data_IF_511803993368
#
_entry.id   IF_511803993368
#
_cell.length_a   1.000
_cell.length_b   1.000
_cell.length_c   1.000
_cell.angle_alpha   90.00
_cell.angle_beta   90.00
_cell.angle_gamma   90.00
#
_symmetry.space_group_name_H-M   'P 1'
#
loop_
_entity.id
_entity.type
_entity.pdbx_description
1 polymer ?
#
# COMPACT_ATOMS: atom_id res chain seq x y z
N UNK A 1 28.79 44.94 -39.67
CA UNK A 1 29.84 43.75 -39.33
C UNK A 1 29.47 42.34 -38.69
N UNK A 2 28.64 41.66 -38.83
CA UNK A 2 27.66 40.54 -37.97
C UNK A 2 28.28 39.66 -37.63
N UNK A 3 28.53 39.63 -36.11
CA UNK A 3 29.70 38.38 -35.72
C UNK A 3 29.04 37.38 -35.65
N UNK A 4 29.91 36.35 -36.93
CA UNK A 4 28.90 34.92 -36.51
C UNK A 4 29.86 34.08 -35.42
N UNK A 5 28.89 33.91 -34.75
CA UNK A 5 29.31 32.92 -33.35
C UNK A 5 29.87 31.43 -34.40
N UNK A 6 31.04 31.14 -33.42
CA UNK A 6 31.12 30.07 -34.11
C UNK A 6 30.15 28.55 -33.49
N UNK A 7 30.22 28.28 -34.38
CA UNK A 7 28.82 26.70 -34.19
C UNK A 7 29.58 26.22 -32.60
N UNK A 8 30.48 26.14 -32.09
CA UNK A 8 31.71 25.59 -31.33
C UNK A 8 30.48 26.62 -29.53
N UNK A 9 30.90 27.80 -30.00
CA UNK A 9 29.92 28.79 -28.80
C UNK A 9 28.53 29.20 -29.28
N UNK A 10 28.28 28.74 -30.35
CA UNK A 10 26.26 27.88 -30.04
C UNK A 10 25.82 26.99 -28.94
N UNK A 11 26.95 25.80 -29.62
CA UNK A 11 26.12 24.33 -28.87
C UNK A 11 26.82 24.73 -27.13
N UNK A 12 28.02 25.65 -27.08
CA UNK A 12 28.62 25.90 -25.86
C UNK A 12 26.93 26.56 -24.91
N UNK A 13 26.26 27.44 -25.89
CA UNK A 13 25.08 28.72 -25.35
C UNK A 13 23.73 27.87 -24.70
N UNK A 14 24.01 26.43 -25.61
CA UNK A 14 22.52 25.77 -26.13
C UNK A 14 22.82 24.91 -24.82
N UNK A 15 23.82 24.47 -24.39
CA UNK A 15 24.27 23.38 -23.09
C UNK A 15 23.90 24.08 -22.11
N UNK A 16 24.45 25.69 -22.25
CA UNK A 16 24.22 26.47 -20.69
C UNK A 16 22.66 26.47 -20.56
N UNK A 17 21.53 26.74 -21.89
CA UNK A 17 20.50 26.86 -21.64
C UNK A 17 19.56 25.70 -21.02
N UNK A 18 20.03 24.26 -21.71
CA UNK A 18 19.75 23.19 -21.12
C UNK A 18 19.82 22.63 -20.15
N UNK A 19 21.49 23.19 -19.17
CA UNK A 19 21.47 22.47 -18.21
C UNK A 19 21.01 23.91 -17.06
N UNK A 20 20.64 24.71 -17.13
CA UNK A 20 19.87 25.85 -16.49
C UNK A 20 18.47 25.88 -16.64
N UNK A 21 18.06 24.59 -17.72
CA UNK A 21 16.71 24.59 -17.42
C UNK A 21 16.44 22.98 -16.61
N UNK A 22 17.28 22.50 -17.03
CA UNK A 22 17.54 21.37 -16.25
C UNK A 22 17.59 21.23 -14.55
N UNK A 23 18.16 22.11 -14.50
CA UNK A 23 18.58 22.85 -12.64
C UNK A 23 17.06 23.47 -12.17
N UNK A 24 16.75 24.24 -13.47
CA UNK A 24 15.61 25.05 -12.43
C UNK A 24 13.98 23.70 -12.64
N UNK A 25 13.94 22.82 -13.39
CA UNK A 25 12.98 21.88 -13.14
C UNK A 25 13.03 20.43 -11.97
N UNK A 26 15.05 20.34 -11.60
CA UNK A 26 15.05 19.88 -10.45
C UNK A 26 14.25 20.68 -9.29
N UNK A 27 15.16 21.40 -9.04
CA UNK A 27 14.60 22.55 -8.07
C UNK A 27 13.07 22.65 -7.89
N UNK A 28 11.85 22.41 -8.82
CA UNK A 28 10.44 22.59 -8.48
C UNK A 28 10.04 21.26 -8.45
N UNK A 29 10.63 20.09 -8.69
CA UNK A 29 10.56 18.61 -8.13
C UNK A 29 11.06 18.24 -6.85
N UNK A 30 12.02 19.00 -6.38
CA UNK A 30 12.28 18.98 -5.01
C UNK A 30 11.32 19.93 -3.89
N UNK A 31 11.73 20.77 -4.53
CA UNK A 31 9.92 22.07 -3.69
C UNK A 31 9.02 21.19 -3.59
N UNK A 32 8.53 20.55 -4.66
CA UNK A 32 6.86 19.72 -4.43
C UNK A 32 7.54 18.15 -3.44
N UNK A 33 8.51 17.67 -3.68
CA UNK A 33 8.85 16.65 -2.59
C UNK A 33 8.62 17.05 -1.16
N UNK A 34 9.37 18.55 -1.21
CA UNK A 34 9.30 18.91 0.38
C UNK A 34 7.65 19.45 0.85
N UNK A 35 6.85 20.08 0.02
CA UNK A 35 5.97 20.43 0.26
C UNK A 35 5.02 18.98 0.71
N UNK A 36 4.91 17.84 0.14
CA UNK A 36 4.10 16.89 0.53
C UNK A 36 4.31 16.38 1.31
N UNK A 37 6.66 16.20 1.93
CA UNK A 37 6.57 15.85 3.38
C UNK A 37 5.72 16.60 4.06
N UNK A 38 5.98 18.18 4.24
CA UNK A 38 5.63 18.50 4.90
C UNK A 38 3.86 18.60 4.99
N UNK A 39 2.99 18.03 4.12
CA UNK A 39 2.05 17.91 4.26
C UNK A 39 1.50 16.71 5.10
N UNK A 40 2.26 16.01 5.10
CA UNK A 40 2.33 14.57 5.62
C UNK A 40 2.69 14.74 6.80
N UNK A 41 3.56 15.54 7.33
CA UNK A 41 3.86 15.84 8.81
C UNK A 41 3.07 16.19 9.28
N UNK A 42 2.04 17.47 8.99
CA UNK A 42 0.71 17.84 9.42
C UNK A 42 -0.30 17.19 9.68
N UNK A 43 -0.59 15.93 8.73
CA UNK A 43 -1.20 15.07 8.91
C UNK A 43 -1.29 14.46 10.46
N UNK A 44 -0.07 13.38 10.34
CA UNK A 44 0.48 12.74 11.25
C UNK A 44 0.25 13.62 13.06
N UNK A 45 1.07 14.96 12.66
CA UNK A 45 0.53 15.70 14.35
C UNK A 45 -0.81 15.76 14.48
N UNK A 46 -1.75 16.42 13.56
CA UNK A 46 -3.13 16.10 13.70
C UNK A 46 -3.76 14.80 14.17
N UNK A 47 -3.34 13.59 13.75
CA UNK A 47 -3.24 12.37 14.26
C UNK A 47 -3.21 12.25 15.67
N UNK A 48 -1.91 12.25 15.95
CA UNK A 48 -1.35 12.28 17.32
C UNK A 48 -2.16 12.83 18.21
N UNK A 49 -2.76 14.34 17.86
CA UNK A 49 -3.09 15.52 19.11
C UNK A 49 -4.53 14.83 18.91
N UNK A 50 -5.31 14.07 18.02
CA UNK A 50 -6.87 13.49 17.69
C UNK A 50 -6.76 12.25 19.13
N UNK A 51 -5.11 11.11 18.94
CA UNK A 51 -5.22 10.17 19.60
C UNK A 51 -4.97 10.87 21.33
N UNK A 52 -4.33 11.76 21.63
CA UNK A 52 -3.70 12.30 22.35
C UNK A 52 -4.87 12.55 23.64
N UNK A 53 -5.84 13.44 22.99
CA UNK A 53 -7.14 14.03 23.22
C UNK A 53 -7.97 12.91 23.23
N UNK A 54 -8.02 11.84 22.51
CA UNK A 54 -8.88 10.34 22.63
C UNK A 54 -8.48 9.83 24.06
N UNK A 55 -7.42 9.82 23.92
CA UNK A 55 -6.56 9.03 25.18
C UNK A 55 -6.77 9.98 26.57
N UNK A 56 -6.79 11.14 26.50
CA UNK A 56 -6.98 11.71 27.92
C UNK A 56 -9.02 12.19 28.34
N UNK A 57 -9.42 11.65 26.96
CA UNK A 57 -10.98 11.36 27.17
C UNK A 57 -11.25 10.43 28.20
N UNK A 58 -10.71 9.17 27.32
CA UNK A 58 -10.74 7.86 28.02
C UNK A 58 -9.75 7.73 29.37
N UNK A 59 -9.35 8.31 29.93
CA UNK A 59 -8.64 8.66 30.91
C UNK A 59 -9.94 9.10 31.91
N UNK A 60 -10.06 10.31 31.79
CA UNK A 60 -11.54 11.34 32.41
C UNK A 60 -12.35 10.36 33.08
N UNK A 61 -12.68 10.17 31.79
CA UNK A 61 -14.36 8.84 31.97
C UNK A 61 -13.15 7.71 32.80
N UNK A 62 -13.02 7.43 32.59
CA UNK A 62 -12.30 6.27 33.34
C UNK A 62 -12.07 6.06 35.11
N UNK A 63 -11.70 7.52 35.46
CA UNK A 63 -11.23 8.47 36.52
C UNK A 63 -12.84 8.64 37.19
N UNK A 64 -13.82 8.87 36.45
CA UNK A 64 -15.20 8.97 36.79
C UNK A 64 -16.33 7.69 37.27
N UNK A 65 -15.82 6.28 36.65
CA UNK A 65 -16.08 5.39 36.66
C UNK A 65 -15.83 4.81 38.06
N UNK A 66 -16.38 5.00 39.35
CA UNK A 66 -16.08 4.45 40.40
C UNK A 66 -16.59 3.35 40.51
N UNK A 67 -15.18 2.53 40.74
CA UNK A 67 -15.31 1.20 40.51
C UNK A 67 -16.27 0.56 41.27
N UNK A 68 -17.08 -0.01 41.27
CA UNK A 68 -18.14 -0.78 41.98
C UNK A 68 -17.35 -1.63 42.71
N UNK A 69 -17.44 -1.37 44.49
CA UNK A 69 -16.76 -2.43 44.96
C UNK A 69 -17.21 -3.91 45.13
N UNK A 70 -16.85 -4.54 44.36
CA UNK A 70 -16.37 -5.68 43.81
C UNK A 70 -16.33 -6.71 44.93
N UNK A 71 -17.45 -7.25 45.45
CA UNK A 71 -17.57 -8.03 46.42
C UNK A 71 -16.88 -9.38 46.23
N UNK A 72 -15.86 -9.77 46.95
CA UNK A 72 -15.07 -10.71 46.96
C UNK A 72 -15.98 -12.20 46.67
N UNK A 73 -15.68 -12.69 45.47
CA UNK A 73 -16.57 -13.70 45.01
C UNK A 73 -15.88 -14.92 46.20
N UNK A 74 -16.19 -15.59 47.37
CA UNK A 74 -15.77 -16.36 47.98
C UNK A 74 -15.19 -17.87 47.26
N UNK A 75 -13.72 -18.14 47.47
CA UNK A 75 -13.01 -18.64 46.82
C UNK A 75 -14.08 -20.12 47.04
N UNK A 76 -13.86 -21.05 45.81
CA UNK A 76 -14.36 -22.74 45.69
C UNK A 76 -13.02 -23.29 45.84
N UNK A 77 -13.32 -23.76 46.67
CA UNK A 77 -12.02 -25.03 46.99
C UNK A 77 -12.14 -26.17 45.61
N UNK A 78 -10.37 -26.44 45.41
CA UNK A 78 -10.19 -27.15 44.12
C UNK A 78 -10.63 -28.75 44.23
N UNK A 79 -11.70 -29.09 43.71
CA UNK A 79 -12.50 -30.70 43.34
C UNK A 79 -11.10 -30.98 42.27
N UNK A 80 -10.79 -31.71 42.13
CA UNK A 80 -10.16 -32.06 40.61
C UNK A 80 -10.97 -32.96 39.72
N UNK A 81 -10.63 -33.37 38.80
CA UNK A 81 -11.58 -34.65 38.02
C UNK A 81 -11.88 -34.40 36.80
N UNK A 82 -11.05 -34.59 35.23
CA UNK A 82 -11.62 -35.40 34.28
C UNK A 82 -12.83 -35.58 33.59
N UNK A 83 -12.77 -35.21 32.71
CA UNK A 83 -13.25 -36.20 31.08
C UNK A 83 -14.42 -35.92 30.50
N UNK A 84 -14.23 -35.35 29.13
CA UNK A 84 -14.99 -36.36 28.43
C UNK A 84 -16.15 -35.81 27.60
N UNK A 85 -16.46 -35.51 26.45
CA UNK A 85 -17.12 -35.55 25.06
C UNK A 85 -17.91 -34.29 25.14
N UNK A 86 -18.53 -34.11 24.12
CA UNK A 86 -18.67 -34.59 22.64
C UNK A 86 -20.10 -34.04 22.41
N UNK A 87 -20.68 -33.48 20.75
CA UNK A 87 -21.40 -33.28 20.28
C UNK A 87 -22.82 -32.72 20.14
N UNK A 88 -23.43 -32.02 19.17
CA UNK A 88 -24.80 -31.59 18.24
C UNK A 88 -24.12 -30.01 18.74
N UNK A 89 -24.87 -29.68 17.52
CA UNK A 89 -25.97 -30.32 16.03
C UNK A 89 -25.91 -29.12 15.08
N UNK A 90 -26.30 -29.10 13.52
CA UNK A 90 -26.73 -28.41 12.86
C UNK A 90 -27.88 -27.25 13.08
N UNK A 91 -27.71 -26.09 12.13
CA UNK A 91 -29.07 -25.83 11.91
C UNK A 91 -28.61 -24.59 10.84
N UNK A 92 -29.44 -25.45 9.11
CA UNK A 92 -29.31 -24.47 7.78
C UNK A 92 -30.42 -23.69 8.24
N UNK A 93 -30.59 -21.98 7.69
CA UNK A 93 -31.74 -21.56 6.91
C UNK A 93 -31.38 -20.94 5.30
N UNK A 94 -32.28 -21.37 4.38
CA UNK A 94 -31.80 -21.03 2.93
C UNK A 94 -32.97 -19.94 2.75
N UNK A 95 -32.47 -19.02 2.17
CA UNK A 95 -33.91 -17.82 1.34
C UNK A 95 -33.01 -16.90 0.71
N UNK A 96 -32.99 -16.41 -0.19
CA UNK A 96 -33.96 -17.13 -2.00
C UNK A 96 -34.38 -15.52 -1.91
N UNK A 97 -33.80 -14.28 -2.86
CA UNK A 97 -34.46 -13.46 -3.46
C UNK A 97 -33.79 -13.04 -4.98
N UNK A 98 -34.44 -14.18 -6.29
CA UNK A 98 -34.65 -13.13 -7.80
C UNK A 98 -34.91 -12.24 -8.00
N UNK A 99 -34.33 -11.83 -8.68
CA UNK A 99 -34.18 -10.81 -10.35
C UNK A 99 -33.88 -9.89 -10.82
N UNK A 100 -33.04 -10.23 -12.45
CA UNK A 100 -33.71 -8.53 -13.31
C UNK A 100 -33.30 -7.34 -12.89
N UNK A 101 -32.16 -6.56 -13.55
CA UNK A 101 -31.83 -6.92 -15.16
C UNK A 101 -32.07 -5.43 -15.21
N UNK A 102 -31.11 -4.61 -15.66
CA UNK A 102 -31.48 -3.38 -17.08
C UNK A 102 -29.88 -2.85 -17.48
N UNK A 103 -29.95 -2.70 -19.35
CA UNK A 103 -29.21 -2.42 -20.25
C UNK A 103 -29.16 -1.21 -20.47
N UNK A 104 -27.77 -0.85 -21.08
CA UNK A 104 -27.62 0.51 -21.70
C UNK A 104 -25.85 0.75 -21.70
N UNK A 105 -25.04 0.48 -22.43
CA UNK A 105 -24.60 1.11 -23.58
C UNK A 105 -24.60 2.73 -23.07
N UNK A 106 -23.07 2.67 -23.49
CA UNK A 106 -22.38 4.39 -23.67
C UNK A 106 -20.81 4.40 -23.60
N UNK A 107 -20.28 4.80 -25.10
CA UNK A 107 -19.41 6.28 -24.32
C UNK A 107 -17.88 5.71 -24.01
N UNK A 108 -17.03 5.34 -25.43
CA UNK A 108 -16.06 5.01 -25.82
C UNK A 108 -15.95 6.23 -25.13
N UNK A 109 -14.16 6.72 -24.30
CA UNK A 109 -13.39 7.95 -24.42
C UNK A 109 -12.05 7.26 -23.83
N UNK A 110 -11.28 7.52 -25.16
CA UNK A 110 -10.07 7.89 -25.81
C UNK A 110 -9.29 8.43 -24.46
N UNK A 111 -8.47 7.63 -24.08
CA UNK A 111 -7.06 8.10 -23.50
C UNK A 111 -5.52 7.30 -23.71
N UNK A 112 -5.05 8.00 -24.28
CA UNK A 112 -3.50 7.66 -24.94
C UNK A 112 -2.98 7.59 -23.39
N UNK A 113 -2.43 6.14 -23.35
CA UNK A 113 -0.95 5.92 -23.76
C UNK A 113 -0.21 7.20 -23.20
N UNK A 114 0.36 7.53 -22.11
CA UNK A 114 1.65 8.04 -21.91
C UNK A 114 2.24 7.55 -20.80
N UNK A 115 3.04 6.15 -20.86
CA UNK A 115 3.82 5.55 -19.99
C UNK A 115 5.28 6.53 -20.78
N UNK A 116 5.71 6.73 -19.46
CA UNK A 116 7.34 7.36 -19.43
C UNK A 116 7.38 7.90 -17.99
N UNK A 117 7.30 7.39 -16.58
CA UNK A 117 7.31 7.67 -15.60
C UNK A 117 8.53 6.66 -14.87
N UNK A 118 10.12 6.37 -14.72
CA UNK A 118 10.58 5.75 -13.93
C UNK A 118 11.07 4.41 -13.66
N UNK A 119 11.81 3.48 -13.38
CA UNK A 119 12.95 4.04 -12.54
C UNK A 119 14.26 3.58 -12.80
N UNK A 120 15.61 3.98 -13.26
CA UNK A 120 16.64 3.42 -13.42
C UNK A 120 17.19 4.16 -12.29
N UNK A 121 17.09 3.50 -10.83
CA UNK A 121 17.46 4.20 -9.39
C UNK A 121 18.05 2.48 -8.99
N UNK A 122 19.10 1.71 -9.21
CA UNK A 122 19.87 1.50 -8.80
C UNK A 122 20.80 2.08 -7.91
N UNK A 123 21.01 2.07 -6.86
CA UNK A 123 21.74 0.81 -6.02
C UNK A 123 21.59 1.45 -4.34
N UNK A 124 21.53 0.46 -3.61
CA UNK A 124 22.13 0.34 -2.16
C UNK A 124 21.63 -0.61 -1.29
N UNK A 125 22.90 -1.88 -1.79
CA UNK A 125 23.60 -2.86 -0.19
C UNK A 125 22.55 -4.05 -0.78
N UNK A 126 22.76 -5.11 -1.51
CA UNK A 126 23.32 -6.43 -0.73
C UNK A 126 23.38 -7.42 -1.27
N UNK A 127 24.68 -7.97 -0.98
CA UNK A 127 25.42 -9.14 -2.17
C UNK A 127 25.11 -10.28 -2.23
N UNK A 128 24.29 -11.03 -3.12
CA UNK A 128 25.20 -12.05 -3.26
C UNK A 128 24.55 -12.42 -4.64
N UNK A 129 25.49 -13.12 -5.92
CA UNK A 129 24.66 -13.79 -7.07
C UNK A 129 24.16 -15.05 -6.91
N UNK A 130 22.66 -15.40 -6.98
CA UNK A 130 21.92 -16.30 -7.15
C UNK A 130 21.45 -16.44 -8.42
N UNK A 131 22.09 -17.32 -9.19
CA UNK A 131 21.54 -17.81 -10.23
C UNK A 131 20.01 -18.20 -10.19
N UNK A 132 19.40 -17.90 -11.66
CA UNK A 132 17.74 -17.81 -11.24
C UNK A 132 17.08 -19.53 -11.39
N UNK A 133 16.89 -19.57 -10.21
CA UNK A 133 15.72 -20.35 -9.90
C UNK A 133 14.34 -20.32 -9.94
N UNK A 134 13.60 -20.44 -11.18
CA UNK A 134 12.53 -20.25 -10.83
C UNK A 134 11.63 -21.34 -9.86
N UNK A 135 11.91 -20.91 -8.79
CA UNK A 135 11.38 -21.86 -8.05
C UNK A 135 10.19 -21.05 -7.12
N UNK A 136 9.29 -21.47 -6.50
CA UNK A 136 7.98 -21.12 -5.68
C UNK A 136 8.23 -20.25 -4.25
N UNK A 137 9.22 -20.82 -4.40
CA UNK A 137 10.13 -20.14 -2.67
C UNK A 137 10.18 -18.16 -2.91
N UNK A 138 10.64 -18.25 -3.86
CA UNK A 138 10.99 -16.89 -4.60
C UNK A 138 9.48 -16.27 -4.48
N UNK A 139 8.36 -16.40 -5.07
CA UNK A 139 7.09 -15.99 -5.07
C UNK A 139 6.65 -15.57 -4.01
N UNK A 140 7.23 -16.81 -2.60
CA UNK A 140 6.44 -16.69 -1.47
C UNK A 140 7.12 -15.49 -1.24
N UNK A 141 8.11 -15.23 -1.19
CA UNK A 141 9.17 -14.17 -0.31
C UNK A 141 8.45 -12.83 -0.63
N UNK A 142 8.21 -12.58 -1.94
CA UNK A 142 7.40 -11.26 -2.69
C UNK A 142 5.97 -10.61 -1.78
N UNK A 143 5.59 -9.21 -2.36
CA UNK A 143 4.82 -9.11 -1.31
C UNK A 143 3.88 -8.83 -2.50
N UNK A 144 2.37 -8.93 -2.01
CA UNK A 144 1.12 -9.13 -2.98
C UNK A 144 1.17 -8.08 -4.04
N UNK A 145 1.52 -6.73 -3.73
CA UNK A 145 1.75 -5.84 -4.56
C UNK A 145 2.77 -6.43 -5.77
N UNK A 146 4.16 -6.79 -5.38
CA UNK A 146 5.03 -7.21 -6.60
C UNK A 146 4.51 -8.29 -7.32
N UNK A 147 3.47 -9.39 -6.82
CA UNK A 147 2.97 -10.46 -7.37
C UNK A 147 2.05 -10.12 -8.12
N UNK A 148 1.18 -8.87 -8.11
CA UNK A 148 0.26 -8.73 -8.77
C UNK A 148 0.73 -7.58 -9.63
N UNK A 149 1.84 -6.91 -9.67
CA UNK A 149 2.54 -6.59 -10.98
C UNK A 149 2.64 -7.38 -11.88
N UNK A 150 3.94 -8.89 -11.43
CA UNK A 150 3.94 -9.77 -12.26
C UNK A 150 2.78 -10.40 -13.22
N UNK A 151 1.39 -10.39 -12.71
CA UNK A 151 0.59 -11.01 -12.75
C UNK A 151 0.24 -10.35 -13.74
N UNK A 152 0.35 -8.79 -13.91
CA UNK A 152 0.27 -7.53 -15.22
C UNK A 152 0.81 -7.99 -16.21
N UNK A 153 1.59 -8.30 -15.68
CA UNK A 153 3.14 -8.15 -16.68
C UNK A 153 2.86 -9.52 -17.87
N UNK A 154 2.39 -10.11 -17.54
CA UNK A 154 1.79 -11.81 -18.13
C UNK A 154 0.58 -11.78 -18.80
N UNK A 155 -0.31 -10.29 -18.55
CA UNK A 155 -1.53 -10.32 -19.17
C UNK A 155 -2.66 -11.23 -18.43
N UNK A 156 -2.07 -11.59 -17.25
CA UNK A 156 -3.33 -12.24 -16.57
C UNK A 156 -5.09 -11.26 -16.06
N UNK A 157 -5.66 -12.01 -16.49
CA UNK A 157 -6.35 -11.36 -15.80
C UNK A 157 -7.41 -11.88 -14.45
N UNK A 158 -7.89 -11.22 -13.79
CA UNK A 158 -8.87 -11.59 -12.05
C UNK A 158 -7.95 -11.23 -11.01
N UNK A 159 -6.53 -11.00 -11.58
CA UNK A 159 -5.49 -11.21 -10.31
C UNK A 159 -5.54 -10.13 -9.00
N UNK A 160 -6.55 -9.21 -9.67
CA UNK A 160 -6.95 -8.03 -8.08
C UNK A 160 -7.74 -8.76 -7.68
N UNK A 161 -8.59 -9.90 -7.37
CA UNK A 161 -9.55 -10.47 -6.52
C UNK A 161 -8.73 -11.53 -5.96
N UNK A 162 -7.60 -12.00 -6.38
CA UNK A 162 -7.10 -12.99 -6.36
C UNK A 162 -6.15 -13.27 -4.50
N UNK A 163 -5.75 -14.33 -3.95
CA UNK A 163 -5.25 -13.79 -2.50
C UNK A 163 -3.69 -14.27 -2.82
N UNK A 164 -2.69 -14.05 -1.81
CA UNK A 164 -1.25 -14.18 -2.00
C UNK A 164 -1.38 -15.74 -2.34
N UNK A 165 -1.49 -16.70 -1.71
CA UNK A 165 -1.44 -17.94 -2.14
C UNK A 165 -1.67 -18.26 -3.69
N UNK A 166 -3.18 -18.43 -3.89
CA UNK A 166 -3.06 -18.01 -5.48
C UNK A 166 -2.91 -17.27 -6.10
N UNK A 167 -2.40 -16.32 -6.05
CA UNK A 167 -1.17 -15.64 -6.99
C UNK A 167 -0.05 -16.20 -7.02
N UNK A 168 0.53 -17.18 -6.13
CA UNK A 168 1.71 -17.49 -6.26
C UNK A 168 1.18 -18.95 -7.33
N UNK A 169 0.38 -19.44 -7.01
CA UNK A 169 0.09 -20.70 -7.47
C UNK A 169 -0.15 -20.25 -8.95
N UNK A 170 -0.72 -19.51 -9.86
CA UNK A 170 -0.86 -18.92 -10.84
C UNK A 170 -0.23 -18.35 -11.33
N UNK A 171 1.49 -17.84 -10.96
CA UNK A 171 2.90 -17.17 -11.53
C UNK A 171 4.07 -18.40 -11.52
N UNK A 172 3.58 -19.03 -10.21
CA UNK A 172 4.46 -20.26 -10.04
C UNK A 172 4.65 -21.95 -11.02
#
# INVERSE_FOLDING_TARGET
>A
MGKKHSKAEQAATDALKKARKAVKEARRLADRADKSARREARELEHTLELLAQRAQERLNTRSTVRTPEVATPKAPAPAGGAAKRAAGKAAKTDAGRKRAGTKSAGAAHTAGRTSTGAAKRARGGATKPATPADRPADLSARTVAELRAFARERGLGGYSQMTKAQLIELLG
#
